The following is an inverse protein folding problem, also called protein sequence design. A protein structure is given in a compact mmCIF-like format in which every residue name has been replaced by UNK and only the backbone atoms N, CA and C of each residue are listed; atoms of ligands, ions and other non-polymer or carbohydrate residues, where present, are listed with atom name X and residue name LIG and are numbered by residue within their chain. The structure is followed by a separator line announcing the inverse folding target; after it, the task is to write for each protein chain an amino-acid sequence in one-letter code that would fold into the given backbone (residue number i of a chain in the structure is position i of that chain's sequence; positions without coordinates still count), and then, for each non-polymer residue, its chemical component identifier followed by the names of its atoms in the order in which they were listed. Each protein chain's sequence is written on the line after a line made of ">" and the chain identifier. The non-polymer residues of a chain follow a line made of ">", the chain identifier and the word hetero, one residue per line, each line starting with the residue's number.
data_IF_410661074570
#
_entry.id   IF_410661074570
#
_cell.length_a   1.000
_cell.length_b   1.000
_cell.length_c   1.000
_cell.angle_alpha   90.00
_cell.angle_beta   90.00
_cell.angle_gamma   90.00
#
_symmetry.space_group_name_H-M   'P 1'
#
loop_
_entity.id
_entity.type
_entity.pdbx_description
1 polymer ?
#
# COMPACT_ATOMS: atom_id res chain seq x y z
N UNK A 1 -13.01 -6.91 -19.25
CA UNK A 1 -13.50 -5.60 -18.13
C UNK A 1 -11.97 -5.67 -17.11
N UNK A 2 -10.99 -5.50 -16.99
CA UNK A 2 -9.84 -5.36 -16.14
C UNK A 2 -9.09 -4.31 -15.63
N UNK A 3 -10.17 -3.01 -15.80
CA UNK A 3 -9.38 -2.10 -15.82
C UNK A 3 -9.59 -1.69 -13.80
N UNK A 4 -8.45 -0.88 -13.36
CA UNK A 4 -8.67 -0.85 -11.72
C UNK A 4 -10.02 0.22 -11.39
N UNK A 5 -10.59 -0.34 -10.77
CA UNK A 5 -12.01 0.66 -10.37
C UNK A 5 -11.34 1.87 -9.22
N UNK A 6 -10.78 3.00 -10.08
CA UNK A 6 -9.90 3.99 -9.39
C UNK A 6 -11.01 4.46 -8.33
N UNK A 7 -12.27 5.21 -8.70
CA UNK A 7 -12.75 5.45 -7.34
C UNK A 7 -12.89 4.62 -5.90
N UNK A 8 -13.65 3.17 -5.86
CA UNK A 8 -13.19 2.05 -5.04
C UNK A 8 -12.20 2.29 -4.29
N UNK A 9 -10.79 2.46 -5.01
CA UNK A 9 -9.48 2.31 -4.62
C UNK A 9 -8.94 3.80 -4.36
N UNK A 10 -9.45 4.95 -4.32
CA UNK A 10 -9.40 6.10 -3.89
C UNK A 10 -9.90 6.33 -2.53
N UNK A 11 -11.18 5.71 -2.55
CA UNK A 11 -11.73 5.93 -1.22
C UNK A 11 -11.34 5.07 0.37
N UNK A 12 -11.11 3.78 -0.78
CA UNK A 12 -10.18 2.62 0.32
C UNK A 12 -9.31 3.27 1.13
N UNK A 13 -8.22 3.79 0.18
CA UNK A 13 -7.09 3.96 0.62
C UNK A 13 -7.33 5.45 1.46
N UNK A 14 -8.24 6.15 1.43
CA UNK A 14 -8.28 7.63 1.88
C UNK A 14 -9.64 6.88 3.45
N UNK A 15 -9.86 6.25 3.33
CA UNK A 15 -10.30 5.79 4.52
C UNK A 15 -9.04 5.25 5.79
N UNK A 16 -8.56 4.26 4.87
CA UNK A 16 -7.36 3.90 6.00
C UNK A 16 -6.53 4.87 6.14
N UNK A 17 -5.82 6.30 5.50
CA UNK A 17 -5.10 6.24 5.20
C UNK A 17 -5.24 7.70 6.74
N UNK A 18 -6.94 8.19 6.72
CA UNK A 18 -7.55 8.95 8.14
C UNK A 18 -6.88 8.07 8.98
N UNK A 19 -7.16 6.84 9.17
CA UNK A 19 -7.36 5.71 10.75
C UNK A 19 -5.67 5.75 10.52
N UNK A 20 -4.47 5.76 9.96
CA UNK A 20 -3.38 5.92 10.19
C UNK A 20 -2.65 6.95 9.83
N UNK A 21 -3.00 8.16 9.82
CA UNK A 21 -2.29 9.09 9.67
C UNK A 21 -1.42 9.54 8.88
N UNK A 22 -1.90 9.00 7.32
CA UNK A 22 -1.38 9.12 6.26
C UNK A 22 -1.81 9.81 5.34
N UNK A 23 -1.08 10.16 4.51
CA UNK A 23 -1.54 11.45 2.92
C UNK A 23 -2.94 10.61 2.35
N UNK A 24 -3.80 11.35 2.08
CA UNK A 24 -4.74 11.39 1.26
C UNK A 24 -4.67 11.85 -0.15
N UNK A 25 -5.41 11.20 -0.94
CA UNK A 25 -5.28 11.61 -2.57
C UNK A 25 -6.65 12.62 -2.42
N UNK A 26 -6.61 13.16 -3.24
CA UNK A 26 -6.97 14.45 -4.09
C UNK A 26 -7.88 14.40 -5.21
N UNK A 27 -6.99 13.50 -6.01
CA UNK A 27 -7.55 13.09 -7.14
C UNK A 27 -6.15 11.77 -8.10
N UNK A 28 -7.07 10.76 -8.54
CA UNK A 28 -6.26 9.56 -9.02
C UNK A 28 -5.79 10.72 -10.93
N UNK A 29 -5.31 11.46 -11.22
CA UNK A 29 -4.60 11.79 -11.92
C UNK A 29 -4.30 10.85 -13.62
N UNK A 30 -3.86 11.09 -14.86
CA UNK A 30 -3.60 10.04 -15.38
C UNK A 30 -2.55 9.21 -15.62
N UNK A 31 -1.46 9.78 -14.92
CA UNK A 31 0.08 8.82 -14.50
C UNK A 31 -0.40 8.68 -13.64
N UNK A 32 -0.81 8.76 -12.82
CA UNK A 32 -1.45 7.41 -11.40
C UNK A 32 -1.95 6.55 -11.94
N UNK A 33 -2.82 6.85 -13.07
CA UNK A 33 -3.89 5.94 -13.48
C UNK A 33 -3.58 4.78 -13.99
N UNK A 34 -2.05 5.12 -14.90
CA UNK A 34 -1.64 4.11 -15.48
C UNK A 34 -0.56 3.35 -14.83
N UNK A 35 -0.05 4.39 -13.82
CA UNK A 35 0.72 3.29 -13.15
C UNK A 35 0.04 2.22 -11.98
N UNK A 36 -0.64 2.64 -11.46
CA UNK A 36 -1.95 1.75 -10.78
C UNK A 36 -2.70 0.92 -11.50
N UNK A 37 -3.38 0.65 -12.77
CA UNK A 37 -3.52 -0.18 -13.70
C UNK A 37 -2.59 -1.09 -14.16
N UNK A 38 -1.53 -1.12 -13.95
CA UNK A 38 0.09 -1.75 -14.27
C UNK A 38 -0.14 -2.42 -13.15
N UNK A 39 -0.22 -1.78 -11.99
CA UNK A 39 0.21 -2.92 -10.57
C UNK A 39 -1.20 -3.53 -9.95
N UNK A 40 -2.53 -3.15 -10.80
CA UNK A 40 -3.60 -3.82 -10.49
C UNK A 40 -3.36 -5.11 -11.24
N UNK A 41 -3.10 -5.09 -12.59
CA UNK A 41 -2.57 -6.21 -12.74
C UNK A 41 -1.74 -7.47 -12.03
N UNK A 42 -0.73 -7.25 -11.77
CA UNK A 42 0.26 -7.81 -11.08
C UNK A 42 -0.09 -7.94 -9.83
N UNK A 43 -1.22 -7.98 -8.95
CA UNK A 43 -1.55 -7.73 -7.52
C UNK A 43 -2.44 -8.41 -7.56
N UNK A 44 -3.57 -8.65 -8.88
CA UNK A 44 -4.53 -9.65 -9.22
C UNK A 44 -4.16 -11.15 -9.67
N UNK A 45 -2.72 -11.11 -10.36
CA UNK A 45 -1.99 -11.77 -10.38
C UNK A 45 -1.16 -12.65 -9.18
N UNK A 46 -0.82 -11.94 -8.10
CA UNK A 46 -0.23 -12.18 -7.49
C UNK A 46 -1.23 -12.83 -6.09
N UNK A 47 -1.84 -12.78 -5.89
CA UNK A 47 -3.58 -12.95 -5.15
C UNK A 47 -4.51 -14.01 -5.92
N UNK A 48 -4.56 -14.96 -5.09
CA UNK A 48 -6.11 -15.52 -5.90
C UNK A 48 -7.25 -14.94 -5.84
N UNK A 49 -7.26 -14.29 -4.59
CA UNK A 49 -8.58 -13.73 -3.80
C UNK A 49 -8.95 -12.04 -4.71
N UNK A 50 -7.55 -12.24 -5.27
CA UNK A 50 -7.75 -10.81 -6.05
C UNK A 50 -7.03 -9.68 -5.52
N UNK A 51 -6.71 -8.38 -6.77
CA UNK A 51 -6.02 -7.53 -6.18
C UNK A 51 -6.38 -6.64 -5.17
N UNK A 52 -7.67 -6.47 -4.58
CA UNK A 52 -8.65 -5.62 -3.81
C UNK A 52 -8.40 -6.45 -2.55
N UNK A 53 -8.17 -7.99 -2.46
CA UNK A 53 -7.39 -8.68 -1.23
C UNK A 53 -5.97 -8.12 -0.41
N UNK A 54 -5.03 -8.58 -1.98
CA UNK A 54 -3.92 -7.93 -1.98
C UNK A 54 -3.59 -6.75 -1.09
N UNK A 55 -4.44 -5.62 -1.81
CA UNK A 55 -4.39 -4.15 -1.54
C UNK A 55 -4.50 -4.06 0.64
N UNK A 56 -5.67 -5.05 0.65
CA UNK A 56 -6.11 -5.28 2.14
C UNK A 56 -4.81 -5.58 2.92
N UNK A 57 -4.11 -6.75 2.40
CA UNK A 57 -2.82 -7.38 2.83
C UNK A 57 -2.04 -6.34 3.59
N UNK A 58 -2.03 -5.40 1.90
CA UNK A 58 -0.46 -4.02 2.09
C UNK A 58 -0.94 -3.09 2.83
N UNK A 59 -2.31 -2.93 3.50
CA UNK A 59 -2.67 -2.11 4.02
C UNK A 59 -2.60 -2.68 5.41
N UNK A 60 -2.42 -3.56 6.10
CA UNK A 60 -2.84 -4.54 7.25
C UNK A 60 -1.16 -4.38 7.73
N UNK A 61 0.02 -4.33 6.86
CA UNK A 61 1.37 -4.12 7.03
C UNK A 61 1.90 -3.04 7.37
N UNK A 62 0.76 -1.62 6.38
CA UNK A 62 1.30 -1.05 6.69
C UNK A 62 0.73 -0.56 8.04
N UNK A 63 -0.10 -0.86 8.53
CA UNK A 63 -0.46 -0.76 9.85
C UNK A 63 0.27 -1.21 11.02
N UNK A 64 1.16 -2.00 11.03
CA UNK A 64 2.10 -3.12 11.22
C UNK A 64 3.26 -2.30 11.83
N UNK A 65 3.30 -1.50 10.50
CA UNK A 65 4.66 -0.76 10.68
C UNK A 65 4.84 0.70 11.25
N UNK A 66 5.53 0.90 12.22
CA UNK A 66 6.13 2.10 12.69
C UNK A 66 6.33 2.55 11.42
N UNK A 67 7.48 2.44 11.41
CA UNK A 67 8.21 2.60 9.87
C UNK A 67 7.49 3.11 8.87
N UNK A 68 6.47 3.20 8.26
CA UNK A 68 5.71 3.01 7.13
C UNK A 68 4.25 4.39 7.73
N UNK A 69 4.76 4.22 9.28
CA UNK A 69 3.63 5.24 9.60
C UNK A 69 4.46 6.83 10.03
N UNK A 70 5.33 6.54 10.08
CA UNK A 70 6.35 7.94 10.27
C UNK A 70 6.69 7.79 11.95
N UNK A 71 6.64 7.11 12.34
CA UNK A 71 7.71 6.21 13.47
C UNK A 71 8.83 6.30 12.90
N UNK A 72 10.02 7.15 12.33
CA UNK A 72 11.40 7.14 12.12
C UNK A 72 12.00 8.70 11.98
N UNK A 73 13.17 8.50 11.97
CA UNK A 73 14.04 9.95 12.57
C UNK A 73 13.96 11.30 11.51
N UNK A 74 13.18 10.36 10.32
CA UNK A 74 12.69 11.61 9.18
C UNK A 74 11.17 11.94 9.47
N UNK A 75 10.31 11.25 9.94
CA UNK A 75 8.99 11.80 10.29
C UNK A 75 8.14 10.87 8.51
N UNK A 76 8.95 10.14 7.69
CA UNK A 76 8.66 10.19 6.35
C UNK A 76 7.60 9.00 6.90
N UNK A 77 6.65 8.73 5.80
CA UNK A 77 4.78 8.48 5.63
C UNK A 77 5.28 7.32 4.38
N UNK A 78 4.60 6.48 4.25
CA UNK A 78 4.10 5.86 3.09
C UNK A 78 3.08 7.19 2.38
N UNK A 79 3.33 6.64 1.12
CA UNK A 79 1.92 7.47 0.27
C UNK A 79 1.86 6.48 -1.06
N UNK A 80 0.51 6.39 -1.10
CA UNK A 80 0.39 5.91 -2.34
C UNK A 80 0.72 6.03 -3.79
N UNK A 81 0.81 7.18 -3.66
CA UNK A 81 2.20 7.40 -5.08
C UNK A 81 3.82 6.40 -4.72
N UNK A 82 4.00 6.06 -3.59
CA UNK A 82 5.61 5.29 -3.68
C UNK A 82 5.10 4.22 -3.63
N UNK A 83 3.63 3.72 -3.10
CA UNK A 83 3.32 2.53 -2.96
C UNK A 83 3.21 1.48 -4.69
N UNK A 84 2.61 2.32 -5.63
CA UNK A 84 2.51 2.43 -6.83
C UNK A 84 3.96 2.68 -8.18
N UNK A 85 4.63 3.14 -7.20
CA UNK A 85 5.72 3.68 -8.12
C UNK A 85 6.14 2.43 -8.77
N UNK A 86 7.00 1.56 -8.60
CA UNK A 86 7.41 0.16 -9.08
C UNK A 86 6.04 -0.88 -8.76
N UNK A 87 6.62 -2.19 -9.44
CA UNK A 87 6.15 -3.45 -9.15
C UNK A 87 6.58 -4.51 -7.59
N UNK A 88 7.57 -3.39 -7.40
CA UNK A 88 8.34 -4.53 -5.71
C UNK A 88 7.49 -3.43 -4.39
N UNK A 89 7.55 -2.47 -4.15
CA UNK A 89 7.21 -1.57 -3.68
C UNK A 89 5.65 -2.03 -2.55
N UNK A 90 5.07 -2.09 -3.06
CA UNK A 90 3.50 -3.17 -2.41
C UNK A 90 3.95 -4.37 -2.19
N UNK A 91 4.52 -5.54 -2.99
CA UNK A 91 5.19 -6.22 -2.43
C UNK A 91 5.98 -6.25 -1.03
N UNK A 92 7.04 -5.54 -1.03
CA UNK A 92 8.14 -5.10 0.15
C UNK A 92 7.11 -5.38 0.90
N UNK A 93 5.72 -3.98 1.69
CA UNK A 93 5.26 -4.03 2.30
C UNK A 93 4.17 -5.58 2.58
N UNK A 94 3.49 -5.87 1.53
CA UNK A 94 3.37 -7.14 1.33
C UNK A 94 3.99 -8.31 2.31
N UNK A 95 5.37 -8.47 2.08
CA UNK A 95 5.96 -9.57 2.48
C UNK A 95 6.76 -9.03 4.13
N UNK A 96 6.05 -8.05 4.69
CA UNK A 96 5.86 -7.34 5.91
C UNK A 96 7.67 -7.10 6.09
N UNK A 97 8.49 -6.87 4.84
CA UNK A 97 9.97 -6.23 5.19
C UNK A 97 10.36 -4.61 5.91
N UNK A 98 9.08 -4.07 6.50
CA UNK A 98 8.70 -3.13 7.15
C UNK A 98 8.02 -2.95 8.47
N UNK A 99 7.38 -4.44 8.70
CA UNK A 99 6.87 -4.45 9.56
C UNK A 99 7.57 -4.66 10.73
N UNK A 100 7.25 -4.00 11.98
CA UNK A 100 7.88 -3.36 13.60
C UNK A 100 8.42 -5.01 13.66
N UNK A 101 9.93 -5.33 14.20
CA UNK A 101 10.24 -6.27 14.44
C UNK A 101 9.78 -6.75 15.65
N UNK A 102 9.03 -8.13 15.35
CA UNK A 102 9.36 -9.18 16.49
C UNK A 102 10.58 -9.16 16.37
N UNK A 103 10.94 -8.76 17.98
CA UNK A 103 12.34 -8.92 18.20
C UNK A 103 12.71 -10.32 18.82
N UNK A 104 13.10 -10.88 17.38
CA UNK A 104 13.54 -12.03 17.78
C UNK A 104 14.55 -12.30 18.90
N UNK A 105 14.32 -12.54 20.11
CA UNK A 105 14.52 -12.73 21.06
C UNK A 105 15.97 -14.09 21.15
N UNK A 106 16.80 -13.87 20.83
CA UNK A 106 17.83 -14.43 20.78
C UNK A 106 17.90 -14.78 22.32
N UNK A 107 17.72 -15.74 22.63
CA UNK A 107 18.54 -16.21 24.00
C UNK A 107 19.37 -16.97 23.80
#
# INVERSE_FOLDING_TARGET
>A
MDSAPHGDIMEFWNDRAIILGLRRLRLIGKSRQEKLRNRWREWKAADPDGALAFLEDVMEEIKASGFLRGENDRNWKVTFDWLIENDRNAVKVAEGQYRNGEKMKWR
#
